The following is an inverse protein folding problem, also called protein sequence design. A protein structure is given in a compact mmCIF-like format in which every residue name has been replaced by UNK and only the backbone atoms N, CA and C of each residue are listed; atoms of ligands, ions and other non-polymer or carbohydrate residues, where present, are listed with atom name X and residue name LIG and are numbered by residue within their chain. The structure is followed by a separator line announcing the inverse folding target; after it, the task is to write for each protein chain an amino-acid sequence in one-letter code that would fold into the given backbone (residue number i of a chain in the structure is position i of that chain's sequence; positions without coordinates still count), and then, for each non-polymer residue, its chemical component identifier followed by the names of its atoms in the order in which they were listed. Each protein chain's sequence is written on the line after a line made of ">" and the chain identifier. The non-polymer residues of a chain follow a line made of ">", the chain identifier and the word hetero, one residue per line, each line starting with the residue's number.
data_IF_790835331680
#
_entry.id   IF_790835331680
#
_cell.length_a   1.000
_cell.length_b   1.000
_cell.length_c   1.000
_cell.angle_alpha   90.00
_cell.angle_beta   90.00
_cell.angle_gamma   90.00
#
_symmetry.space_group_name_H-M   'P 1'
#
loop_
_entity.id
_entity.type
_entity.pdbx_description
1 polymer ?
#
# COMPACT_ATOMS: atom_id res chain seq x y z
N UNK A 1 -11.95 -18.89 -62.06
CA UNK A 1 -10.47 -19.10 -61.37
C UNK A 1 -10.67 -17.38 -60.42
N UNK A 2 -11.16 -15.93 -60.68
CA UNK A 2 -10.76 -15.01 -59.83
C UNK A 2 -11.67 -15.69 -58.37
N UNK A 3 -13.81 -15.52 -58.97
CA UNK A 3 -13.92 -15.77 -57.24
C UNK A 3 -13.41 -16.53 -56.14
N UNK A 4 -12.88 -17.62 -56.29
CA UNK A 4 -12.53 -18.87 -55.23
C UNK A 4 -11.33 -17.45 -54.17
N UNK A 5 -10.36 -17.02 -55.40
CA UNK A 5 -8.99 -16.23 -54.71
C UNK A 5 -9.75 -14.89 -53.99
N UNK A 6 -10.52 -14.11 -54.22
CA UNK A 6 -11.75 -13.15 -53.95
C UNK A 6 -11.80 -13.55 -52.88
N UNK A 7 -12.26 -15.06 -52.58
CA UNK A 7 -13.48 -15.68 -51.07
C UNK A 7 -11.99 -16.07 -50.09
N UNK A 8 -11.17 -16.50 -50.13
CA UNK A 8 -10.11 -16.52 -49.93
C UNK A 8 -9.29 -15.87 -48.97
N UNK A 9 -8.87 -14.69 -49.64
CA UNK A 9 -8.81 -13.30 -49.48
C UNK A 9 -9.31 -12.75 -48.52
N UNK A 10 -10.60 -12.77 -48.55
CA UNK A 10 -11.79 -11.99 -47.72
C UNK A 10 -11.95 -12.72 -46.60
N UNK A 11 -11.81 -14.16 -46.47
CA UNK A 11 -11.57 -15.26 -45.05
C UNK A 11 -10.27 -14.67 -44.85
N UNK A 12 -9.05 -14.76 -45.04
CA UNK A 12 -8.13 -14.42 -44.68
C UNK A 12 -7.78 -13.30 -43.75
N UNK A 13 -8.42 -12.21 -44.49
CA UNK A 13 -8.67 -10.64 -43.98
C UNK A 13 -9.81 -10.59 -42.93
N UNK A 14 -10.53 -11.13 -42.80
CA UNK A 14 -11.75 -11.24 -41.90
C UNK A 14 -11.43 -12.05 -40.70
N UNK A 15 -10.20 -13.20 -41.08
CA UNK A 15 -9.99 -14.09 -39.78
C UNK A 15 -8.87 -13.08 -39.02
N UNK A 16 -7.55 -12.45 -39.91
CA UNK A 16 -6.66 -11.54 -39.60
C UNK A 16 -7.52 -10.22 -38.63
N UNK A 17 -8.71 -10.01 -38.76
CA UNK A 17 -9.66 -9.12 -38.28
C UNK A 17 -9.92 -9.40 -36.61
N UNK A 18 -10.74 -10.31 -36.64
CA UNK A 18 -11.23 -11.64 -35.41
C UNK A 18 -9.84 -11.70 -34.75
N UNK A 19 -8.51 -12.26 -35.10
CA UNK A 19 -7.35 -12.66 -34.34
C UNK A 19 -6.92 -11.21 -33.89
N UNK A 20 -7.09 -10.06 -34.25
CA UNK A 20 -6.63 -9.08 -33.87
C UNK A 20 -7.39 -8.27 -32.74
N UNK A 21 -8.69 -8.40 -33.19
CA UNK A 21 -9.67 -8.24 -31.69
C UNK A 21 -9.38 -8.60 -30.64
N UNK A 22 -9.29 -9.95 -30.61
CA UNK A 22 -9.07 -11.12 -30.17
C UNK A 22 -8.23 -10.60 -28.97
N UNK A 23 -7.20 -10.33 -29.61
CA UNK A 23 -5.67 -10.17 -29.04
C UNK A 23 -6.20 -8.50 -27.83
N UNK A 24 -6.95 -7.75 -28.43
CA UNK A 24 -7.22 -6.57 -28.01
C UNK A 24 -7.88 -6.62 -26.34
N UNK A 25 -8.99 -7.69 -26.65
CA UNK A 25 -9.69 -8.21 -25.41
C UNK A 25 -8.56 -8.75 -24.13
N UNK A 26 -8.41 -9.58 -24.91
CA UNK A 26 -6.84 -10.41 -23.83
C UNK A 26 -6.42 -9.28 -22.67
N UNK A 27 -5.57 -8.59 -23.83
CA UNK A 27 -4.84 -7.60 -22.98
C UNK A 27 -5.40 -6.26 -22.15
N UNK A 28 -6.93 -5.97 -22.66
CA UNK A 28 -8.03 -5.26 -21.59
C UNK A 28 -8.26 -6.36 -20.25
N UNK A 29 -8.29 -7.34 -20.49
CA UNK A 29 -8.59 -8.13 -19.26
C UNK A 29 -6.85 -8.51 -18.39
N UNK A 30 -6.37 -8.41 -18.94
CA UNK A 30 -4.86 -8.54 -17.97
C UNK A 30 -4.55 -7.05 -17.60
N UNK A 31 -4.98 -6.10 -18.28
CA UNK A 31 -5.14 -4.75 -17.66
C UNK A 31 -5.60 -4.87 -16.02
N UNK A 32 -7.14 -5.38 -16.29
CA UNK A 32 -7.81 -5.22 -14.88
C UNK A 32 -7.37 -6.13 -13.61
N UNK A 33 -5.77 -6.59 -13.66
CA UNK A 33 -5.40 -7.35 -12.73
C UNK A 33 -3.95 -6.58 -12.46
N UNK A 34 -3.76 -5.13 -13.24
CA UNK A 34 -2.59 -4.39 -12.71
C UNK A 34 -3.12 -3.31 -11.18
N UNK A 35 -2.10 -3.48 -10.51
CA UNK A 35 -2.07 -2.86 -9.46
C UNK A 35 -2.82 -0.89 -9.92
N UNK A 36 -3.58 -0.84 -8.88
CA UNK A 36 -4.12 0.64 -9.19
C UNK A 36 -2.96 1.61 -7.85
N UNK A 37 -1.98 1.04 -7.45
CA UNK A 37 -1.18 1.80 -6.65
C UNK A 37 -0.64 2.73 -6.80
N UNK A 38 -1.18 3.93 -6.02
CA UNK A 38 -0.62 5.28 -6.60
C UNK A 38 1.21 5.39 -6.37
N UNK A 39 1.84 5.64 -7.34
CA UNK A 39 3.22 5.76 -7.02
C UNK A 39 3.44 7.37 -7.13
N UNK A 40 4.09 8.30 -5.89
CA UNK A 40 4.29 9.31 -5.59
C UNK A 40 5.90 9.53 -5.17
N UNK A 41 6.90 9.58 -6.43
CA UNK A 41 8.38 9.05 -6.25
C UNK A 41 8.56 10.22 -5.11
N UNK A 42 8.04 11.03 -4.94
CA UNK A 42 8.97 12.01 -3.49
C UNK A 42 7.51 12.66 -3.01
N UNK A 43 7.16 12.49 -1.66
CA UNK A 43 6.44 12.43 -0.70
C UNK A 43 7.04 14.41 -0.46
N UNK A 44 6.74 15.16 -0.71
CA UNK A 44 6.40 16.49 -0.34
C UNK A 44 6.07 17.10 1.02
N UNK A 45 5.67 16.14 1.69
CA UNK A 45 4.74 15.90 2.82
C UNK A 45 6.11 15.54 3.92
N UNK A 46 6.42 16.18 5.09
CA UNK A 46 7.45 16.46 6.12
C UNK A 46 6.54 16.23 7.33
N UNK A 47 7.55 15.82 8.75
CA UNK A 47 7.10 15.77 9.54
C UNK A 47 7.06 17.36 10.42
N UNK A 48 7.33 18.50 9.80
CA UNK A 48 7.16 19.40 9.95
C UNK A 48 5.53 19.79 9.43
N UNK A 49 5.29 19.54 8.46
CA UNK A 49 3.63 19.28 8.00
C UNK A 49 2.47 18.45 8.91
N UNK A 50 3.24 17.72 10.05
CA UNK A 50 2.27 17.24 10.96
C UNK A 50 2.50 17.80 12.50
N UNK A 51 1.19 18.23 12.62
CA UNK A 51 1.24 19.48 13.95
C UNK A 51 1.11 18.19 14.51
N UNK A 52 1.60 18.38 16.23
CA UNK A 52 1.44 17.25 17.39
C UNK A 52 2.45 16.55 17.19
N UNK A 53 1.77 15.81 17.86
CA UNK A 53 2.07 13.83 17.91
C UNK A 53 3.89 13.30 18.20
N UNK A 54 4.38 14.65 18.80
CA UNK A 54 5.86 14.56 19.05
C UNK A 54 6.00 13.10 19.40
N UNK A 55 5.57 12.33 20.08
CA UNK A 55 6.18 10.81 20.45
C UNK A 55 5.83 9.58 19.43
N UNK A 56 4.94 10.01 18.32
CA UNK A 56 4.41 9.50 17.38
C UNK A 56 6.06 9.64 16.34
N UNK A 57 5.98 10.74 16.01
CA UNK A 57 7.02 11.40 15.01
C UNK A 57 8.44 10.51 15.10
N UNK A 58 8.71 10.56 17.11
CA UNK A 58 10.17 9.91 17.33
C UNK A 58 9.78 8.59 17.14
N UNK A 59 8.75 7.60 18.07
CA UNK A 59 8.71 5.95 17.16
C UNK A 59 9.19 5.95 15.31
N UNK A 60 8.47 7.40 14.37
CA UNK A 60 8.66 7.16 13.39
C UNK A 60 9.76 6.92 12.74
N UNK A 61 11.25 8.44 13.83
CA UNK A 61 12.00 8.94 13.10
C UNK A 61 13.16 7.55 13.18
N UNK A 62 13.24 6.37 13.92
CA UNK A 62 13.60 5.66 13.60
C UNK A 62 13.60 4.73 12.14
N UNK A 63 12.45 4.48 11.32
CA UNK A 63 12.35 4.28 10.21
C UNK A 63 12.89 5.17 9.08
N UNK A 64 12.50 6.44 9.70
CA UNK A 64 13.22 7.57 9.10
C UNK A 64 14.87 7.40 8.56
N UNK A 65 15.59 7.32 9.79
CA UNK A 65 16.87 6.87 10.10
C UNK A 65 17.55 5.51 8.84
N UNK A 66 16.80 4.13 9.31
CA UNK A 66 17.01 3.32 8.83
C UNK A 66 17.11 3.43 6.80
N UNK A 67 15.60 4.14 6.74
CA UNK A 67 15.71 3.99 5.03
C UNK A 67 16.32 5.39 4.30
N UNK A 68 17.15 6.20 5.48
CA UNK A 68 18.04 6.92 4.71
C UNK A 68 19.33 6.47 4.89
N UNK A 69 20.08 5.16 5.97
CA UNK A 69 21.16 4.74 6.10
C UNK A 69 20.96 3.65 6.31
N UNK A 70 20.80 2.53 5.37
CA UNK A 70 20.11 1.30 5.88
C UNK A 70 22.17 0.23 6.48
N UNK A 71 22.52 0.67 5.83
CA UNK A 71 23.85 0.00 5.99
C UNK A 71 24.56 0.03 7.32
N UNK A 72 24.35 1.30 8.10
CA UNK A 72 24.28 1.11 9.35
C UNK A 72 23.89 0.26 10.65
N UNK A 73 22.55 -0.07 10.35
CA UNK A 73 21.85 -0.54 10.80
C UNK A 73 22.39 -2.22 10.57
N UNK A 74 22.39 -2.81 9.59
CA UNK A 74 22.71 -3.81 9.49
C UNK A 74 24.51 -4.14 9.95
N UNK A 75 24.94 -3.46 10.06
CA UNK A 75 26.62 -3.37 10.30
C UNK A 75 26.71 -3.72 11.51
N UNK A 76 25.58 -3.37 12.76
CA UNK A 76 25.75 -3.52 13.74
C UNK A 76 24.40 -4.83 14.32
N UNK A 77 24.24 -5.05 13.69
CA UNK A 77 23.26 -6.37 13.32
C UNK A 77 21.60 -5.53 13.85
N UNK A 78 21.31 -4.93 13.96
CA UNK A 78 19.59 -4.39 14.20
C UNK A 78 19.00 -4.83 13.47
N UNK A 79 18.45 -5.34 14.16
CA UNK A 79 16.63 -5.77 13.17
C UNK A 79 15.55 -4.60 13.48
N UNK A 80 15.22 -4.26 11.87
CA UNK A 80 14.49 -2.91 11.49
C UNK A 80 13.54 -3.34 11.54
N UNK A 81 11.84 -3.25 12.01
CA UNK A 81 10.53 -3.98 11.75
C UNK A 81 10.34 -3.51 9.97
N UNK A 82 10.11 -5.00 9.42
CA UNK A 82 9.27 -4.56 8.13
C UNK A 82 8.05 -4.63 8.31
N UNK A 83 7.49 -4.18 8.95
CA UNK A 83 6.11 -3.67 9.27
C UNK A 83 5.65 -2.99 10.28
N UNK A 84 5.38 -1.72 9.95
CA UNK A 84 4.50 -0.95 10.65
C UNK A 84 3.19 -0.40 11.07
N UNK A 85 2.21 -0.70 11.68
CA UNK A 85 0.86 -0.58 11.42
C UNK A 85 0.61 0.82 12.32
N UNK A 86 -0.21 1.92 11.74
CA UNK A 86 -0.64 2.63 12.38
C UNK A 86 -2.07 2.53 13.01
N UNK A 87 -2.15 2.87 14.23
CA UNK A 87 -3.55 2.54 14.55
C UNK A 87 -4.35 3.57 15.43
N UNK A 88 -5.39 3.49 15.12
CA UNK A 88 -6.40 5.06 15.76
C UNK A 88 -7.45 5.22 15.15
N UNK A 89 -8.16 5.98 15.71
CA UNK A 89 -9.55 6.77 15.29
C UNK A 89 -9.12 7.31 14.12
N UNK A 90 -10.68 7.26 13.14
CA UNK A 90 -10.34 8.26 11.50
C UNK A 90 -10.06 9.50 12.00
N UNK A 91 -9.42 10.15 10.72
CA UNK A 91 -9.34 11.20 10.88
C UNK A 91 -8.11 11.89 11.65
N UNK A 92 -7.53 10.64 12.26
CA UNK A 92 -6.01 11.15 12.85
C UNK A 92 -4.92 11.46 12.25
N UNK A 93 -4.93 11.57 10.59
CA UNK A 93 -3.74 11.51 10.39
C UNK A 93 -2.74 10.74 10.13
N UNK A 94 -3.50 9.28 10.11
CA UNK A 94 -2.09 7.85 9.88
C UNK A 94 -2.04 8.04 8.35
N UNK A 95 -2.64 8.12 7.54
CA UNK A 95 -2.08 8.25 5.87
C UNK A 95 -1.21 9.56 5.89
N UNK A 96 -1.07 10.84 5.91
CA UNK A 96 -0.35 12.08 7.05
C UNK A 96 1.16 11.52 7.34
N UNK A 97 1.08 11.02 8.11
CA UNK A 97 2.11 10.09 8.97
C UNK A 97 3.08 9.57 8.13
N UNK A 98 2.22 8.26 7.32
CA UNK A 98 2.93 7.36 6.56
C UNK A 98 3.87 8.47 5.24
N UNK A 99 2.96 9.35 4.92
CA UNK A 99 3.70 10.23 4.00
C UNK A 99 4.65 11.11 4.25
N UNK A 100 4.51 11.27 5.98
CA UNK A 100 5.76 12.11 6.05
C UNK A 100 7.05 11.23 6.40
N UNK A 101 6.82 10.26 7.08
CA UNK A 101 8.03 9.42 7.23
C UNK A 101 8.66 9.15 5.20
N UNK A 102 7.83 8.91 3.85
CA UNK A 102 8.37 8.59 3.09
C UNK A 102 9.38 10.22 2.63
N UNK A 103 8.48 11.18 3.24
CA UNK A 103 9.32 12.81 2.51
C UNK A 103 10.22 13.06 3.25
N UNK A 104 10.32 12.50 4.93
CA UNK A 104 11.58 12.46 5.54
C UNK A 104 12.41 11.87 5.29
N UNK A 105 12.48 10.85 4.55
CA UNK A 105 13.57 9.43 4.70
C UNK A 105 13.86 10.02 2.97
N UNK A 106 12.59 10.69 2.12
CA UNK A 106 13.20 10.85 0.48
C UNK A 106 13.02 9.24 -0.39
N UNK A 107 12.29 8.37 0.26
CA UNK A 107 12.04 7.76 -0.89
C UNK A 107 11.10 7.24 -1.25
N UNK A 108 10.40 6.82 -2.67
CA UNK A 108 9.34 6.45 -3.38
C UNK A 108 8.35 5.83 -2.34
N UNK A 109 6.87 6.36 -2.79
CA UNK A 109 5.69 6.05 -1.90
C UNK A 109 4.72 5.96 -2.58
N UNK A 110 4.81 4.12 -2.23
CA UNK A 110 3.04 3.40 -2.92
C UNK A 110 1.86 3.54 -2.12
N UNK A 111 0.94 3.87 -2.49
CA UNK A 111 0.03 3.65 -1.45
C UNK A 111 -1.17 2.84 -2.48
N UNK A 112 -2.01 2.28 -1.76
CA UNK A 112 -3.10 1.49 -1.89
C UNK A 112 -4.28 1.37 -1.04
N UNK A 113 -5.48 1.78 -1.18
CA UNK A 113 -6.45 1.45 -0.23
C UNK A 113 -6.50 -0.06 -0.34
N UNK A 114 -6.86 -0.99 1.07
CA UNK A 114 -7.26 -2.48 1.68
C UNK A 114 -8.18 -2.40 0.27
N UNK A 115 -9.56 -1.11 0.59
CA UNK A 115 -10.46 -2.01 -0.58
C UNK A 115 -10.20 -2.08 -2.03
N UNK A 116 -8.87 -1.84 -2.09
CA UNK A 116 -8.53 -1.78 -3.71
C UNK A 116 -8.06 -3.37 -3.89
N UNK A 117 -7.76 -4.29 -2.90
CA UNK A 117 -7.21 -5.57 -2.88
C UNK A 117 -9.01 -6.33 -3.04
N UNK A 118 -10.10 -6.06 -2.61
CA UNK A 118 -11.13 -6.48 -2.66
C UNK A 118 -12.13 -6.73 -3.68
N UNK A 119 -11.74 -7.30 -4.44
CA UNK A 119 -12.53 -7.32 -5.65
C UNK A 119 -13.96 -9.03 -6.07
N UNK A 120 -14.24 -8.95 -7.33
CA UNK A 120 -15.70 -9.64 -7.12
C UNK A 120 -15.17 -10.74 -8.08
N UNK A 121 -14.07 -10.70 -8.60
CA UNK A 121 -13.29 -11.82 -9.21
C UNK A 121 -12.16 -12.51 -8.21
N UNK A 122 -12.33 -13.89 -7.75
CA UNK A 122 -11.25 -14.80 -7.40
C UNK A 122 -9.58 -14.46 -7.93
N UNK A 123 -8.96 -14.42 -7.06
CA UNK A 123 -6.94 -13.81 -7.35
C UNK A 123 -6.92 -12.52 -7.90
N UNK A 124 -7.74 -11.48 -8.64
CA UNK A 124 -7.58 -10.42 -8.60
C UNK A 124 -6.76 -9.58 -7.42
N UNK A 125 -7.34 -9.87 -6.42
CA UNK A 125 -6.51 -8.80 -4.84
C UNK A 125 -5.19 -9.90 -4.99
N UNK A 126 -5.01 -10.73 -5.08
CA UNK A 126 -3.60 -11.82 -4.82
C UNK A 126 -2.52 -11.39 -5.92
N UNK A 127 -2.68 -11.06 -7.38
CA UNK A 127 -2.15 -10.98 -8.71
C UNK A 127 -1.93 -8.84 -8.12
N UNK A 128 -2.90 -7.84 -7.49
CA UNK A 128 -2.31 -6.36 -7.28
C UNK A 128 -1.06 -6.52 -6.08
N UNK A 129 -1.41 -7.44 -5.09
CA UNK A 129 -0.50 -7.80 -4.18
C UNK A 129 0.88 -8.01 -4.70
N UNK A 130 0.84 -8.86 -5.20
CA UNK A 130 1.96 -9.43 -6.35
C UNK A 130 2.90 -7.89 -7.07
N UNK A 131 2.02 -7.92 -7.88
CA UNK A 131 2.64 -6.62 -8.47
C UNK A 131 2.97 -5.50 -7.92
N UNK A 132 2.29 -4.94 -6.19
CA UNK A 132 2.80 -3.99 -5.53
C UNK A 132 4.13 -4.35 -5.26
N UNK A 133 4.30 -5.63 -4.80
CA UNK A 133 5.13 -6.01 -4.22
C UNK A 133 6.66 -6.05 -5.13
N UNK A 134 6.32 -6.27 -6.65
CA UNK A 134 7.44 -7.03 -7.41
C UNK A 134 7.85 -4.90 -8.19
N UNK A 135 7.06 -4.28 -7.74
CA UNK A 135 7.26 -3.06 -8.07
C UNK A 135 7.83 -2.28 -7.29
N UNK A 136 7.65 -2.97 -5.88
CA UNK A 136 8.54 -1.88 -4.52
C UNK A 136 10.01 -2.32 -4.51
N UNK A 137 10.06 -3.97 -5.29
CA UNK A 137 11.79 -4.42 -4.87
C UNK A 137 12.47 -3.70 -6.09
N UNK A 138 11.78 -3.20 -7.08
CA UNK A 138 12.62 -2.83 -8.01
C UNK A 138 13.17 -1.34 -7.47
N UNK A 139 12.04 -0.78 -6.89
CA UNK A 139 12.38 0.95 -6.14
C UNK A 139 12.41 1.09 -5.03
N UNK A 140 13.46 -0.52 -4.69
CA UNK A 140 13.97 0.04 -3.03
C UNK A 140 15.12 0.86 -2.79
N UNK A 141 15.35 1.70 -2.20
CA UNK A 141 14.36 1.72 -0.67
C UNK A 141 12.94 2.59 -1.19
N UNK A 142 12.15 1.90 -0.40
CA UNK A 142 11.11 2.53 -0.37
C UNK A 142 9.95 2.80 0.43
N UNK A 143 8.43 2.95 0.88
CA UNK A 143 7.45 2.64 1.66
C UNK A 143 6.36 2.22 0.74
N UNK A 144 5.32 1.10 1.23
CA UNK A 144 4.40 0.63 0.80
C UNK A 144 3.19 0.75 1.84
N UNK A 145 2.34 1.88 1.28
CA UNK A 145 1.38 2.23 2.40
C UNK A 145 0.08 1.46 1.80
N UNK A 146 -0.48 0.60 2.91
CA UNK A 146 -1.73 -0.01 3.00
C UNK A 146 -2.87 0.46 3.82
N UNK A 147 -3.63 1.48 3.37
CA UNK A 147 -4.71 2.31 3.97
C UNK A 147 -6.23 1.14 4.49
N UNK A 148 -6.95 1.03 5.36
CA UNK A 148 -8.15 0.54 5.34
C UNK A 148 -7.74 -0.88 5.27
N UNK A 149 -6.57 -1.49 6.28
CA UNK A 149 -5.58 -3.04 5.98
C UNK A 149 -6.85 -4.08 6.25
N UNK A 150 -7.53 -3.53 6.94
CA UNK A 150 -8.65 -4.15 7.99
C UNK A 150 -9.67 -4.55 7.23
N UNK A 151 -10.14 -4.06 5.73
CA UNK A 151 -10.67 -4.53 4.69
C UNK A 151 -10.21 -5.46 3.57
N UNK A 152 -8.89 -6.25 4.14
CA UNK A 152 -9.12 -7.34 3.53
C UNK A 152 -8.68 -8.23 5.06
N UNK A 153 -7.51 -7.95 6.09
CA UNK A 153 -6.92 -8.53 7.39
C UNK A 153 -7.51 -8.74 8.30
N UNK A 154 -9.08 -8.97 7.84
CA UNK A 154 -10.21 -9.06 9.02
C UNK A 154 -10.44 -10.44 9.16
N UNK A 155 -10.65 -10.68 10.63
CA UNK A 155 -10.85 -12.24 11.30
C UNK A 155 -11.35 -13.09 10.32
N UNK A 156 -11.19 -14.62 10.05
CA UNK A 156 -11.82 -15.40 9.48
C UNK A 156 -13.26 -15.14 10.76
N UNK A 157 -14.48 -14.90 10.17
CA UNK A 157 -15.70 -15.27 10.61
C UNK A 157 -16.39 -16.84 9.85
N UNK A 158 -17.65 -17.42 10.59
CA UNK A 158 -17.93 -18.48 10.20
C UNK A 158 -19.37 -18.55 9.43
N UNK A 159 -19.34 -17.01 8.76
CA UNK A 159 -20.33 -16.89 7.94
C UNK A 159 -20.08 -17.82 6.06
N UNK A 160 -20.92 -18.28 5.44
CA UNK A 160 -20.74 -19.12 4.13
C UNK A 160 -20.91 -18.21 3.39
N UNK A 161 -20.06 -17.60 2.79
CA UNK A 161 -20.18 -16.39 1.46
C UNK A 161 -19.13 -16.12 0.39
N UNK A 162 -18.56 -16.51 -0.88
CA UNK A 162 -17.91 -16.42 -1.90
C UNK A 162 -17.08 -15.31 -1.60
N UNK A 163 -16.91 -14.15 -1.03
CA UNK A 163 -16.56 -13.01 -0.80
C UNK A 163 -15.32 -13.25 0.27
N UNK A 164 -14.98 -14.60 0.94
CA UNK A 164 -14.59 -14.75 2.25
C UNK A 164 -13.29 -15.06 1.58
N UNK A 165 -13.58 -15.96 0.46
CA UNK A 165 -12.28 -16.91 -0.01
C UNK A 165 -11.55 -16.01 -0.68
N UNK A 166 -11.71 -15.07 -1.36
CA UNK A 166 -11.03 -13.79 -2.25
C UNK A 166 -10.24 -12.97 -1.32
N UNK A 167 -10.77 -12.76 -0.30
CA UNK A 167 -9.92 -11.83 0.98
C UNK A 167 -8.96 -12.70 1.72
N UNK A 168 -9.17 -13.96 2.12
CA UNK A 168 -8.38 -14.84 2.33
C UNK A 168 -7.28 -15.04 1.34
N UNK A 169 -7.17 -15.63 0.51
CA UNK A 169 -6.38 -15.26 -0.38
C UNK A 169 -5.15 -14.62 -0.92
N UNK A 170 -5.96 -12.65 -0.67
CA UNK A 170 -5.36 -11.97 -0.83
C UNK A 170 -4.47 -11.46 0.38
N UNK A 171 -4.83 -11.78 1.44
CA UNK A 171 -4.14 -11.94 2.74
C UNK A 171 -3.33 -12.81 2.73
N UNK A 172 -3.55 -14.05 2.39
CA UNK A 172 -2.41 -14.82 2.52
C UNK A 172 -0.97 -14.54 1.66
N UNK A 173 -1.78 -13.88 0.03
CA UNK A 173 -0.72 -13.73 -0.39
C UNK A 173 0.66 -12.40 0.06
N UNK A 174 -0.55 -11.26 0.70
CA UNK A 174 0.07 -10.41 1.78
C UNK A 174 1.19 -10.84 2.80
N UNK A 175 0.75 -11.56 3.39
CA UNK A 175 1.48 -12.34 4.24
C UNK A 175 2.72 -13.52 3.52
N UNK A 176 2.40 -13.73 2.34
CA UNK A 176 4.00 -14.61 1.76
C UNK A 176 4.58 -13.30 1.04
N UNK A 177 4.46 -12.34 0.88
CA UNK A 177 5.07 -10.90 0.24
C UNK A 177 5.81 -10.62 1.05
N UNK A 178 5.34 -10.35 1.80
CA UNK A 178 5.88 -9.28 3.64
C UNK A 178 7.09 -10.61 3.75
N UNK A 179 6.46 -11.78 4.11
CA UNK A 179 7.85 -13.19 4.59
C UNK A 179 8.72 -13.06 3.09
N UNK A 180 8.60 -13.30 2.53
CA UNK A 180 9.39 -12.88 1.26
C UNK A 180 10.62 -12.17 1.05
N UNK A 181 10.54 -11.27 1.36
CA UNK A 181 11.46 -9.89 1.23
C UNK A 181 12.71 -9.98 2.78
N UNK A 182 14.03 -9.84 2.53
CA UNK A 182 14.48 -9.84 3.64
C UNK A 182 14.43 -8.64 4.64
N UNK A 183 15.13 -8.36 5.83
CA UNK A 183 14.97 -7.25 6.34
C UNK A 183 15.83 -6.28 5.86
N UNK A 184 16.87 -6.47 5.11
CA UNK A 184 17.88 -5.84 4.28
C UNK A 184 17.59 -5.13 3.26
N UNK A 185 16.28 -5.27 2.34
CA UNK A 185 16.25 -4.95 0.89
C UNK A 185 15.34 -3.90 1.18
N UNK A 186 15.55 -2.63 2.15
CA UNK A 186 14.94 -1.70 2.20
C UNK A 186 13.24 -1.00 2.32
N UNK A 187 12.63 -2.18 2.03
CA UNK A 187 11.28 -2.05 1.81
C UNK A 187 10.56 -2.04 3.46
N UNK A 188 9.65 -1.09 3.84
CA UNK A 188 8.64 -1.01 4.84
C UNK A 188 7.24 -0.77 4.32
N UNK A 189 7.02 -1.91 4.87
CA UNK A 189 5.48 -1.70 4.89
C UNK A 189 4.53 -1.03 5.89
N UNK A 190 4.01 -0.04 5.29
CA UNK A 190 3.14 0.63 6.54
C UNK A 190 1.44 0.02 6.02
N UNK A 191 0.81 0.19 7.01
CA UNK A 191 -0.35 0.00 7.19
C UNK A 191 -1.48 0.76 8.54
N UNK A 192 -2.19 1.27 7.65
CA UNK A 192 -3.51 2.07 8.61
C UNK A 192 -5.00 1.11 9.20
N UNK A 193 -5.22 1.23 10.24
CA UNK A 193 -6.69 0.63 10.42
C UNK A 193 -7.55 1.69 11.69
N UNK A 194 -8.40 1.38 11.54
CA UNK A 194 -8.90 2.23 13.07
C UNK A 194 -9.44 1.21 13.79
N UNK A 195 -9.49 -0.14 13.74
CA UNK A 195 -10.17 -1.16 14.00
C UNK A 195 -9.47 -2.58 14.25
N UNK A 196 -8.14 -2.43 14.92
CA UNK A 196 -7.15 -3.48 15.68
C UNK A 196 -7.71 -4.87 16.07
N UNK A 197 -8.50 -4.70 16.29
CA UNK A 197 -9.73 -5.41 17.40
C UNK A 197 -10.24 -6.66 16.47
N UNK A 198 -10.42 -6.23 15.05
CA UNK A 198 -10.99 -7.58 14.17
C UNK A 198 -9.57 -8.03 13.21
N UNK A 199 -8.61 -7.40 13.69
CA UNK A 199 -7.73 -7.54 12.55
C UNK A 199 -7.02 -9.57 12.79
N UNK A 200 -6.85 -10.15 11.51
CA UNK A 200 -5.98 -11.28 11.95
C UNK A 200 -4.82 -11.51 12.47
N UNK A 201 -4.97 -12.30 13.51
CA UNK A 201 -3.71 -12.35 14.57
C UNK A 201 -2.17 -12.51 13.59
N UNK A 202 -2.65 -12.97 12.31
CA UNK A 202 -1.14 -13.48 11.52
C UNK A 202 -0.14 -12.41 10.45
N UNK A 203 -1.14 -11.04 10.73
CA UNK A 203 -0.39 -10.08 10.35
C UNK A 203 0.19 -9.19 11.56
N UNK A 204 0.15 -9.46 12.76
CA UNK A 204 0.82 -9.09 14.17
C UNK A 204 1.77 -9.83 14.10
N UNK A 205 2.24 -10.81 13.50
CA UNK A 205 3.58 -12.07 14.28
C UNK A 205 4.99 -11.33 13.88
N UNK A 206 5.52 -11.10 14.27
CA UNK A 206 7.23 -10.98 14.06
C UNK A 206 7.59 -11.16 12.60
N UNK A 207 7.90 -10.20 12.20
CA UNK A 207 8.89 -10.15 10.92
C UNK A 207 7.59 -9.96 9.93
N UNK A 208 6.47 -9.35 10.61
CA UNK A 208 5.33 -8.97 9.58
C UNK A 208 5.03 -7.48 9.78
N UNK A 209 3.60 -6.85 10.45
CA UNK A 209 3.45 -5.95 11.40
C UNK A 209 3.75 -6.03 12.79
N UNK A 210 5.16 -6.09 13.13
CA UNK A 210 5.29 -6.48 14.48
C UNK A 210 6.07 -5.09 14.95
N UNK A 211 5.75 -3.88 15.07
CA UNK A 211 5.67 -2.20 15.39
C UNK A 211 4.45 -1.81 15.54
N UNK A 212 3.67 -1.71 16.27
CA UNK A 212 2.26 -1.07 16.18
C UNK A 212 2.48 0.75 16.95
N UNK A 213 2.60 1.67 16.03
CA UNK A 213 2.06 3.05 16.75
C UNK A 213 0.33 3.10 17.12
N UNK A 214 -0.01 3.88 18.12
CA UNK A 214 -1.03 4.69 18.28
C UNK A 214 -0.91 5.97 18.11
N UNK A 215 -1.81 6.05 17.22
CA UNK A 215 -1.83 7.84 16.48
C UNK A 215 -3.49 8.03 17.06
N UNK A 216 -3.38 8.61 18.26
CA UNK A 216 -4.35 9.37 19.46
C UNK A 216 -5.09 10.31 18.69
N UNK A 217 -6.39 10.75 19.07
CA UNK A 217 -6.80 12.33 18.48
C UNK A 217 -5.77 13.27 19.41
N UNK A 218 -5.65 13.92 19.04
CA UNK A 218 -4.60 15.25 19.73
C UNK A 218 -5.25 15.94 20.65
N UNK A 219 -4.12 16.36 21.63
CA UNK A 219 -5.15 17.11 22.54
C UNK A 219 -5.02 18.28 22.37
N UNK A 220 -5.28 19.37 23.33
CA UNK A 220 -5.36 20.94 23.73
C UNK A 220 -4.50 21.60 22.74
N UNK A 221 -2.91 21.29 22.65
CA UNK A 221 -1.74 21.72 22.50
C UNK A 221 -1.86 21.36 21.01
N UNK A 222 -1.93 20.18 20.74
CA UNK A 222 -1.76 19.83 18.98
C UNK A 222 -3.13 20.07 18.32
N UNK A 223 -4.15 20.16 18.67
CA UNK A 223 -5.35 21.05 18.12
C UNK A 223 -5.20 22.17 18.13
N UNK A 224 -4.02 23.03 18.61
CA UNK A 224 -4.16 24.38 18.10
C UNK A 224 -2.94 24.66 17.32
N UNK A 225 -1.69 23.88 17.63
CA UNK A 225 -1.19 23.13 16.27
C UNK A 225 -1.45 23.22 14.99
N UNK A 226 -2.14 22.48 14.71
CA UNK A 226 -2.56 22.03 13.22
C UNK A 226 -3.92 22.90 13.15
N UNK A 227 -4.40 23.73 14.17
CA UNK A 227 -5.07 25.35 13.76
C UNK A 227 -4.28 25.85 12.87
N UNK A 228 -2.81 26.29 13.78
CA UNK A 228 -1.99 27.20 13.55
C UNK A 228 -1.19 26.53 11.60
N UNK A 229 -1.27 25.14 11.69
CA UNK A 229 -0.81 25.11 10.00
C UNK A 229 -1.79 25.28 9.22
N UNK A 230 -3.29 25.26 9.21
CA UNK A 230 -4.03 25.57 8.61
C UNK A 230 -4.36 26.69 8.10
N UNK A 231 -4.25 27.34 9.17
CA UNK A 231 -4.45 29.22 9.19
C UNK A 231 -3.17 29.38 8.29
N UNK A 232 -2.09 29.12 7.96
CA UNK A 232 -0.72 29.91 7.56
C UNK A 232 -0.71 30.42 6.14
N UNK A 233 -2.30 30.19 5.28
CA UNK A 233 -2.62 31.03 4.00
C UNK A 233 -3.49 30.96 4.37
N UNK A 234 -4.23 31.58 5.33
CA UNK A 234 -5.76 32.25 5.29
C UNK A 234 -5.82 33.75 5.90
N UNK A 235 -6.09 34.44 5.44
CA UNK A 235 -6.71 35.63 6.14
C UNK A 235 -6.96 35.68 7.12
N UNK A 236 -6.67 35.84 8.47
CA UNK A 236 -7.45 35.82 9.55
C UNK A 236 -7.28 37.45 10.03
N UNK A 237 -8.47 37.82 10.60
CA UNK A 237 -8.27 39.45 10.90
C UNK A 237 -7.49 39.04 12.12
N UNK A 238 -7.82 40.60 12.53
CA UNK A 238 -6.82 41.03 13.96
C UNK A 238 -7.79 40.68 15.20
#
# INVERSE_FOLDING_TARGET
>A
FIVPIIVLIVGGLLLLFIMRRSANVNNKAMDFGKTKANKIANSKVRFVDVAGAEEEKQELQEIVDFLKNPKKFTEIGARIPKGVLLVGPPGTGKTLFAKAVAGEAGVPFFSISGSDFVEMFVGVGASRVRDLFADAKKNAPCIVFIDEIDAVARRRGTGMGGGHDEREQTLNQLLVEMDGFGVNEGIIVMAATNRVDILDPAILRPGRFDRKISVAPPDVTGREEILKVHAKNKPLGD
#
